data_IF_604704209832
#
_entry.id   IF_604704209832
#
_cell.length_a   1.000
_cell.length_b   1.000
_cell.length_c   1.000
_cell.angle_alpha   90.00
_cell.angle_beta   90.00
_cell.angle_gamma   90.00
#
_symmetry.space_group_name_H-M   'P 1'
#
loop_
_entity.id
_entity.type
_entity.pdbx_description
1 polymer ?
#
# COMPACT_ATOMS: atom_id res chain seq x y z
N UNK A 1 36.38 -35.04 -29.53
CA UNK A 1 34.68 -34.47 -29.85
C UNK A 1 34.04 -34.55 -29.12
N UNK A 2 33.54 -35.79 -28.44
CA UNK A 2 33.07 -35.99 -27.82
C UNK A 2 32.93 -35.15 -26.83
N UNK A 3 33.92 -35.08 -25.74
CA UNK A 3 34.57 -33.73 -24.84
C UNK A 3 33.48 -32.65 -25.00
N UNK A 4 33.54 -32.26 -26.56
CA UNK A 4 33.21 -30.36 -26.70
C UNK A 4 31.45 -30.89 -26.80
N UNK A 5 30.96 -32.26 -27.69
CA UNK A 5 29.86 -32.11 -27.23
C UNK A 5 29.17 -32.25 -25.84
N UNK A 6 29.54 -32.91 -24.99
CA UNK A 6 29.57 -33.12 -23.29
C UNK A 6 29.30 -31.53 -22.46
N UNK A 7 30.51 -30.57 -23.29
CA UNK A 7 30.80 -29.19 -22.51
C UNK A 7 29.46 -28.19 -23.18
N UNK A 8 29.11 -28.79 -24.34
CA UNK A 8 28.35 -28.16 -25.00
C UNK A 8 26.72 -28.25 -24.37
N UNK A 9 26.11 -29.27 -23.98
CA UNK A 9 25.46 -29.88 -23.16
C UNK A 9 25.02 -29.22 -22.06
N UNK A 10 26.29 -29.17 -21.17
CA UNK A 10 26.31 -28.62 -19.80
C UNK A 10 26.08 -27.30 -20.62
N UNK A 11 26.15 -26.48 -20.81
CA UNK A 11 26.21 -25.12 -21.34
C UNK A 11 24.75 -24.98 -21.69
N UNK A 12 24.37 -25.58 -22.82
CA UNK A 12 22.73 -25.64 -22.85
C UNK A 12 22.04 -25.58 -21.90
N UNK A 13 22.38 -26.38 -21.24
CA UNK A 13 21.42 -27.25 -19.73
C UNK A 13 21.96 -25.97 -18.53
N UNK A 14 23.00 -25.06 -18.57
CA UNK A 14 22.67 -24.54 -17.23
C UNK A 14 22.06 -22.92 -18.22
N UNK A 15 22.03 -22.34 -19.34
CA UNK A 15 20.91 -21.45 -19.74
C UNK A 15 19.96 -21.58 -19.77
N UNK A 16 19.49 -22.84 -20.42
CA UNK A 16 17.95 -23.18 -19.67
C UNK A 16 17.54 -22.89 -18.55
N UNK A 17 18.41 -23.26 -17.16
CA UNK A 17 18.24 -23.54 -15.96
C UNK A 17 17.95 -21.60 -15.47
N UNK A 18 19.23 -20.84 -16.38
CA UNK A 18 19.25 -18.94 -16.06
C UNK A 18 18.02 -18.81 -16.73
N UNK A 19 17.54 -19.41 -17.67
CA UNK A 19 16.09 -18.53 -18.49
C UNK A 19 14.76 -19.25 -17.52
N UNK A 20 15.15 -19.80 -16.99
CA UNK A 20 13.82 -20.59 -15.66
C UNK A 20 13.38 -19.19 -14.89
N UNK A 21 15.45 -19.26 -14.34
CA UNK A 21 15.58 -17.73 -13.01
C UNK A 21 15.06 -16.58 -13.79
N UNK A 22 15.31 -16.12 -14.99
CA UNK A 22 15.00 -15.16 -15.45
C UNK A 22 13.49 -14.72 -15.23
N UNK A 23 12.68 -15.81 -15.57
CA UNK A 23 11.09 -15.99 -16.20
C UNK A 23 10.37 -15.67 -14.48
N UNK A 24 11.64 -16.43 -13.60
CA UNK A 24 10.82 -16.25 -12.18
C UNK A 24 11.16 -14.69 -11.67
N UNK A 25 12.08 -14.19 -11.73
CA UNK A 25 12.64 -12.92 -10.98
C UNK A 25 11.32 -11.81 -12.09
N UNK A 26 11.26 -11.88 -13.30
CA UNK A 26 10.28 -11.09 -14.00
C UNK A 26 8.68 -11.14 -13.21
N UNK A 27 8.29 -12.33 -13.53
CA UNK A 27 7.51 -12.94 -12.60
C UNK A 27 7.26 -11.95 -11.31
N UNK A 28 8.44 -12.12 -10.36
CA UNK A 28 8.30 -11.52 -8.75
C UNK A 28 8.46 -10.09 -9.12
N UNK A 29 9.21 -9.15 -9.96
CA UNK A 29 9.09 -8.28 -10.14
C UNK A 29 7.81 -7.72 -10.42
N UNK A 30 7.26 -7.94 -11.12
CA UNK A 30 5.98 -7.97 -11.79
C UNK A 30 5.21 -7.65 -10.97
N UNK A 31 4.84 -8.20 -9.58
CA UNK A 31 4.21 -9.10 -8.57
C UNK A 31 4.66 -7.67 -7.65
N UNK A 32 5.55 -7.51 -7.47
CA UNK A 32 6.50 -5.83 -7.02
C UNK A 32 5.57 -4.75 -7.59
N UNK A 33 5.89 -4.80 -8.85
CA UNK A 33 5.30 -3.10 -9.58
C UNK A 33 4.16 -3.11 -9.58
N UNK A 34 3.48 -3.94 -9.42
CA UNK A 34 1.70 -4.07 -10.33
C UNK A 34 0.94 -4.60 -9.89
N UNK A 35 1.03 -5.42 -8.79
CA UNK A 35 0.15 -6.21 -8.06
C UNK A 35 -0.40 -5.60 -6.55
N UNK A 36 1.10 -6.21 -5.71
CA UNK A 36 1.25 -6.31 -4.44
C UNK A 36 1.05 -4.83 -3.76
N UNK A 37 1.64 -3.81 -4.11
CA UNK A 37 2.13 -2.62 -4.17
C UNK A 37 1.10 -1.47 -4.15
N UNK A 38 0.60 -2.07 -5.30
CA UNK A 38 -0.75 -1.21 -6.06
C UNK A 38 -2.14 -1.67 -4.85
N UNK A 39 -2.15 -3.11 -4.50
CA UNK A 39 -2.95 -3.59 -3.66
C UNK A 39 -2.80 -2.88 -2.38
N UNK A 40 -1.47 -2.90 -1.84
CA UNK A 40 -0.76 -1.94 -0.43
C UNK A 40 -1.49 -0.90 -0.74
N UNK A 41 -1.26 0.38 -1.60
CA UNK A 41 -1.35 1.48 -1.66
C UNK A 41 -3.28 1.33 -1.70
N UNK A 42 -3.84 0.75 -2.16
CA UNK A 42 -5.19 0.80 -2.53
C UNK A 42 -5.98 0.59 -1.19
N UNK A 43 -5.41 -0.30 -0.48
CA UNK A 43 -6.01 -1.14 0.89
C UNK A 43 -5.58 0.59 2.03
N UNK A 44 -4.61 0.97 1.64
CA UNK A 44 -4.45 2.45 2.11
C UNK A 44 -5.15 3.51 2.01
N UNK A 45 -5.97 3.46 1.00
CA UNK A 45 -6.53 4.69 0.14
C UNK A 45 -8.00 4.45 1.01
N UNK A 46 -8.48 2.77 1.28
CA UNK A 46 -9.98 2.71 1.35
C UNK A 46 -9.60 3.75 3.10
N UNK A 47 -8.66 2.73 3.67
CA UNK A 47 -8.65 3.09 5.29
C UNK A 47 -8.35 4.30 5.10
N UNK A 48 -7.57 5.57 4.22
CA UNK A 48 -7.90 6.60 4.55
C UNK A 48 -9.28 7.06 4.09
N UNK A 49 -10.07 6.31 3.20
CA UNK A 49 -11.20 7.29 3.14
C UNK A 49 -11.94 6.72 4.11
N UNK A 50 -11.90 5.97 4.92
CA UNK A 50 -12.89 5.49 6.20
C UNK A 50 -12.58 6.55 7.48
N UNK A 51 -11.18 7.09 7.31
CA UNK A 51 -10.87 8.12 8.43
C UNK A 51 -11.00 9.91 8.20
N UNK A 52 -11.48 9.65 6.85
CA UNK A 52 -11.62 11.00 5.93
C UNK A 52 -13.06 11.55 6.22
N UNK A 53 -14.04 10.07 6.94
CA UNK A 53 -15.37 10.32 7.45
C UNK A 53 -16.46 10.80 6.22
N UNK A 54 -17.55 10.83 6.40
CA UNK A 54 -18.78 10.72 5.36
C UNK A 54 -19.91 11.66 5.86
N UNK A 55 -19.80 12.84 4.96
CA UNK A 55 -21.04 13.66 5.27
C UNK A 55 -20.51 15.14 5.70
N UNK A 56 -21.60 15.67 7.02
CA UNK A 56 -21.05 17.14 7.33
C UNK A 56 -19.74 17.31 8.13
N UNK A 57 -19.08 15.89 8.63
CA UNK A 57 -17.79 15.80 8.78
C UNK A 57 -16.94 14.86 7.93
N UNK A 58 -15.75 15.87 7.12
CA UNK A 58 -15.40 14.94 6.35
C UNK A 58 -14.17 15.02 6.39
N UNK A 59 -13.46 15.77 7.85
CA UNK A 59 -12.19 15.57 8.52
C UNK A 59 -12.35 14.95 9.97
N UNK A 60 -11.02 14.87 10.50
CA UNK A 60 -10.73 14.79 11.78
C UNK A 60 -10.51 16.37 12.27
N UNK A 61 -10.04 17.37 11.55
CA UNK A 61 -10.20 18.97 11.62
C UNK A 61 -11.80 19.33 12.02
N UNK A 62 -12.55 18.83 10.89
CA UNK A 62 -13.90 19.11 11.46
C UNK A 62 -14.41 19.00 13.02
N UNK A 63 -14.51 17.67 13.30
CA UNK A 63 -14.49 17.17 14.49
C UNK A 63 -13.99 17.81 15.38
N UNK A 64 -12.38 18.47 15.18
CA UNK A 64 -11.89 18.75 16.13
C UNK A 64 -12.47 20.47 16.51
N UNK A 65 -12.60 21.03 15.29
CA UNK A 65 -13.63 22.44 15.47
C UNK A 65 -14.90 22.01 16.03
N UNK A 66 -15.88 21.32 15.44
CA UNK A 66 -16.84 21.36 16.50
C UNK A 66 -17.06 20.90 17.53
N UNK A 67 -15.78 20.02 18.97
CA UNK A 67 -15.58 20.26 19.86
C UNK A 67 -15.63 21.62 20.62
N UNK A 68 -14.25 22.25 19.75
CA UNK A 68 -13.86 23.56 20.07
C UNK A 68 -15.01 24.73 20.09
N UNK A 69 -16.42 24.30 19.36
CA UNK A 69 -17.72 25.04 19.34
C UNK A 69 -18.16 24.42 20.56
N UNK A 70 -18.49 23.12 21.07
CA UNK A 70 -18.53 22.87 21.76
C UNK A 70 -18.59 23.13 23.35
N UNK A 71 -17.36 23.03 23.25
CA UNK A 71 -16.41 23.74 24.62
C UNK A 71 -16.58 25.07 25.00
N UNK A 72 -16.26 26.13 23.81
CA UNK A 72 -17.01 27.23 24.20
C UNK A 72 -18.19 27.63 24.43
N UNK A 73 -19.02 26.78 24.45
CA UNK A 73 -20.74 27.23 24.06
C UNK A 73 -21.12 25.99 25.92
N UNK A 74 -20.03 25.56 26.55
CA UNK A 74 -20.29 24.97 27.68
C UNK A 74 -19.61 26.29 28.93
N UNK A 75 -18.53 26.89 28.42
CA UNK A 75 -17.74 27.51 29.72
C UNK A 75 -18.89 28.81 29.12
N UNK A 76 -19.66 29.49 28.34
CA UNK A 76 -20.45 30.16 28.12
C UNK A 76 -21.61 30.09 29.26
N UNK A 77 -22.12 28.74 29.23
CA UNK A 77 -22.95 28.03 30.43
C UNK A 77 -22.79 28.47 31.65
N UNK A 78 -21.67 27.74 31.68
CA UNK A 78 -21.15 27.99 33.12
C UNK A 78 -21.01 29.07 33.80
N UNK A 79 -20.39 30.00 33.04
CA UNK A 79 -20.34 31.68 33.51
C UNK A 79 -22.38 32.33 33.94
N UNK A 80 -23.05 31.67 32.97
CA UNK A 80 -24.46 31.93 33.00
C UNK A 80 -25.05 31.56 34.22
N UNK A 81 -24.66 30.42 34.64
CA UNK A 81 -25.30 29.57 35.91
C UNK A 81 -24.45 30.02 37.16
N UNK A 82 -23.35 30.78 37.51
CA UNK A 82 -23.15 31.03 38.78
C UNK A 82 -23.52 32.27 39.36
#
# INVERSE_FOLDING_TARGET
>A
MEELIEVMKEIRDELQEMNTKLDNIDYSLGALKGNGLYDSISDLYEKLDDLMGRGLYNSISDVNEKLESISSSLDTIEINTL
#
